data_IF_408321085423
#
_entry.id   IF_408321085423
#
_cell.length_a   1.000
_cell.length_b   1.000
_cell.length_c   1.000
_cell.angle_alpha   90.00
_cell.angle_beta   90.00
_cell.angle_gamma   90.00
#
_symmetry.space_group_name_H-M   'P 1'
#
loop_
_entity.id
_entity.type
_entity.pdbx_description
1 polymer ?
#
# COMPACT_ATOMS: atom_id res chain seq x y z
N UNK A 1 -39.63 5.37 18.95
CA UNK A 1 -38.71 5.68 17.98
C UNK A 1 -37.23 4.73 18.56
N UNK A 2 -36.85 4.11 17.73
CA UNK A 2 -35.35 3.52 18.18
C UNK A 2 -34.46 4.39 18.03
N UNK A 3 -33.66 4.77 18.96
CA UNK A 3 -32.93 5.30 19.62
C UNK A 3 -31.43 4.96 18.42
N UNK A 4 -31.34 6.16 17.33
CA UNK A 4 -30.19 6.37 16.58
C UNK A 4 -28.65 6.04 17.49
N UNK A 5 -27.98 5.23 17.47
CA UNK A 5 -26.87 4.41 17.77
C UNK A 5 -25.94 5.64 17.09
N UNK A 6 -24.91 6.13 18.34
CA UNK A 6 -24.05 7.17 17.65
C UNK A 6 -23.68 6.67 16.39
N UNK A 7 -23.34 7.41 15.52
CA UNK A 7 -21.71 6.68 14.46
C UNK A 7 -20.77 6.62 15.38
N UNK A 8 -20.47 6.25 14.89
CA UNK A 8 -18.92 5.69 15.52
C UNK A 8 -18.17 7.07 14.42
N UNK A 9 -17.76 7.91 15.08
CA UNK A 9 -16.58 9.04 14.88
C UNK A 9 -15.72 7.89 14.02
N UNK A 10 -15.25 8.49 12.44
CA UNK A 10 -14.59 7.74 11.59
C UNK A 10 -13.40 8.06 12.64
N UNK A 11 -12.53 7.23 13.21
CA UNK A 11 -11.37 7.20 13.74
C UNK A 11 -10.38 7.49 12.05
N UNK A 12 -9.65 8.74 12.24
CA UNK A 12 -8.60 8.46 10.90
C UNK A 12 -7.65 7.15 11.53
N UNK A 13 -7.36 6.77 10.27
CA UNK A 13 -6.20 5.05 9.76
C UNK A 13 -4.78 5.69 10.79
N UNK A 14 -4.67 5.37 11.84
CA UNK A 14 -3.48 5.24 12.46
C UNK A 14 -2.43 3.75 12.19
N UNK A 15 -2.79 2.97 11.11
CA UNK A 15 -1.71 1.60 10.73
C UNK A 15 -1.10 1.72 9.91
N UNK A 16 -0.29 1.03 9.82
CA UNK A 16 0.93 0.20 8.95
C UNK A 16 1.93 1.28 8.22
N UNK A 17 3.11 1.21 8.30
CA UNK A 17 3.88 2.33 7.61
C UNK A 17 5.04 0.79 6.97
N UNK A 18 5.47 1.52 5.44
CA UNK A 18 6.12 0.33 4.46
C UNK A 18 7.29 1.58 4.00
N UNK A 19 8.07 0.82 4.02
CA UNK A 19 9.99 1.38 3.85
C UNK A 19 10.42 0.69 2.30
N UNK A 20 11.35 1.51 2.00
CA UNK A 20 12.56 0.97 0.73
C UNK A 20 13.16 1.70 1.25
N UNK A 21 14.66 1.15 0.90
CA UNK A 21 15.79 1.65 0.86
C UNK A 21 16.32 0.95 -0.36
N UNK A 22 17.01 1.79 -1.55
CA UNK A 22 17.83 1.57 -2.99
C UNK A 22 19.29 1.43 -2.74
N UNK A 23 19.81 0.96 -3.52
CA UNK A 23 21.28 1.38 -3.99
C UNK A 23 21.13 2.89 -4.84
N UNK A 24 22.16 3.56 -3.98
CA UNK A 24 24.00 2.98 -3.06
C UNK A 24 23.42 2.90 -1.65
N UNK A 25 22.63 3.58 -0.99
CA UNK A 25 21.83 3.37 0.83
C UNK A 25 22.40 1.85 1.06
N UNK A 26 22.30 1.13 0.18
CA UNK A 26 22.15 -0.41 1.02
C UNK A 26 23.79 -1.35 0.37
N UNK A 27 24.03 -2.41 2.12
CA UNK A 27 25.09 -2.75 1.94
C UNK A 27 25.32 -3.78 0.88
N UNK A 28 24.23 -4.46 0.57
CA UNK A 28 24.72 -5.49 -0.75
C UNK A 28 23.99 -5.20 -2.43
N UNK A 29 23.79 -3.61 -2.29
CA UNK A 29 23.79 -3.23 -3.54
C UNK A 29 22.38 -4.03 -4.03
N UNK A 30 21.43 -4.12 -3.30
CA UNK A 30 19.85 -4.67 -3.22
C UNK A 30 19.09 -4.15 -2.90
N UNK A 31 18.09 -4.02 -3.31
CA UNK A 31 16.78 -3.37 -2.73
C UNK A 31 16.20 -4.30 -1.39
N UNK A 32 15.90 -3.07 -0.33
CA UNK A 32 15.87 -3.94 0.80
C UNK A 32 14.08 -3.17 0.85
N UNK A 33 13.22 -3.82 1.27
CA UNK A 33 11.95 -3.51 1.44
C UNK A 33 11.39 -3.75 3.06
N UNK A 34 10.32 -3.45 3.73
CA UNK A 34 9.76 -3.96 5.25
C UNK A 34 8.40 -3.30 5.32
N UNK A 35 7.60 -3.55 5.64
CA UNK A 35 6.29 -3.74 6.00
C UNK A 35 5.89 -4.12 7.58
N UNK A 36 5.11 -3.00 7.77
CA UNK A 36 4.29 -3.13 8.97
C UNK A 36 2.83 -3.58 8.89
N UNK A 37 2.08 -4.61 9.15
CA UNK A 37 0.88 -4.75 8.69
C UNK A 37 0.12 -4.44 10.43
N UNK A 38 -0.69 -3.96 10.92
CA UNK A 38 -1.48 -3.03 11.70
C UNK A 38 -2.97 -3.43 12.04
N UNK A 39 -3.66 -4.20 12.58
CA UNK A 39 -5.15 -4.40 12.12
C UNK A 39 -5.80 -4.26 13.50
N UNK A 40 -6.94 -4.52 13.29
CA UNK A 40 -8.11 -4.74 14.12
C UNK A 40 -7.60 -5.58 15.23
N UNK A 41 -7.60 -5.59 16.59
CA UNK A 41 -7.14 -6.25 17.49
C UNK A 41 -7.79 -7.53 17.46
N UNK A 42 -7.76 -8.60 17.62
CA UNK A 42 -8.08 -9.75 17.14
C UNK A 42 -7.79 -10.34 16.06
N UNK A 43 -8.02 -9.56 14.99
CA UNK A 43 -7.90 -9.91 13.49
C UNK A 43 -6.45 -10.75 13.38
N UNK A 44 -6.80 -12.03 13.22
CA UNK A 44 -6.20 -13.30 12.88
C UNK A 44 -5.17 -12.98 11.39
N UNK A 45 -3.50 -12.91 11.05
CA UNK A 45 -2.98 -12.79 10.15
C UNK A 45 -2.35 -13.83 9.62
N UNK A 46 -2.07 -14.56 8.93
CA UNK A 46 -1.94 -15.88 7.98
C UNK A 46 -1.09 -15.44 7.00
N UNK A 47 0.05 -16.39 6.89
CA UNK A 47 1.35 -16.27 6.00
C UNK A 47 1.22 -18.00 5.20
N UNK A 48 0.62 -17.37 3.99
CA UNK A 48 0.08 -18.41 2.83
C UNK A 48 1.25 -18.58 1.89
N UNK A 49 0.96 -19.47 1.10
CA UNK A 49 1.47 -19.71 0.07
C UNK A 49 1.06 -20.08 -1.43
N UNK A 50 0.69 -19.35 -2.27
CA UNK A 50 0.13 -19.94 -3.53
C UNK A 50 1.21 -20.02 -4.73
N UNK A 51 0.66 -21.16 -5.13
CA UNK A 51 2.06 -22.06 -6.66
C UNK A 51 1.33 -20.58 -7.45
N UNK A 52 2.32 -21.27 -8.89
CA UNK A 52 1.76 -20.18 -10.39
C UNK A 52 0.74 -20.78 -10.66
N UNK A 53 -0.19 -20.43 -10.94
CA UNK A 53 -0.80 -21.77 -12.23
C UNK A 53 -1.41 -20.66 -13.71
N UNK A 54 -1.80 -21.51 -14.28
CA UNK A 54 -2.44 -21.23 -15.75
C UNK A 54 -4.20 -21.45 -15.47
N UNK A 55 -5.08 -20.94 -16.16
CA UNK A 55 -6.31 -21.09 -16.18
C UNK A 55 -6.54 -20.32 -17.47
N UNK A 56 -7.84 -21.00 -17.69
CA UNK A 56 -8.69 -21.53 -19.08
C UNK A 56 -9.06 -19.62 -19.07
N UNK A 57 -9.33 -19.83 -20.75
CA UNK A 57 -9.85 -18.70 -21.57
C UNK A 57 -11.14 -18.31 -20.91
N UNK A 58 -11.36 -16.99 -20.61
CA UNK A 58 -12.51 -16.66 -19.65
C UNK A 58 -12.98 -16.96 -18.46
N UNK A 59 -12.28 -17.50 -17.97
CA UNK A 59 -12.10 -17.52 -16.51
C UNK A 59 -12.14 -16.41 -15.23
N UNK A 60 -12.80 -16.91 -14.34
CA UNK A 60 -13.04 -15.59 -13.60
C UNK A 60 -12.11 -16.29 -12.19
N UNK A 61 -12.06 -14.96 -11.48
CA UNK A 61 -11.37 -15.45 -10.09
C UNK A 61 -12.66 -14.31 -8.96
N UNK A 62 -12.84 -14.96 -8.10
CA UNK A 62 -13.43 -14.34 -6.60
C UNK A 62 -12.68 -13.27 -5.98
N UNK A 63 -12.66 -12.49 -5.78
CA UNK A 63 -11.84 -11.20 -4.65
C UNK A 63 -12.54 -11.58 -3.64
N UNK A 64 -12.38 -10.76 -2.42
CA UNK A 64 -12.76 -10.69 -1.55
C UNK A 64 -14.27 -10.44 -1.62
N UNK A 65 -14.54 -9.52 -2.48
CA UNK A 65 -15.81 -9.42 -2.72
C UNK A 65 -16.85 -9.48 -3.83
N UNK A 66 -16.37 -9.19 -4.55
CA UNK A 66 -16.85 -9.23 -6.23
C UNK A 66 -15.55 -10.15 -7.24
N UNK A 67 -16.54 -10.51 -8.35
CA UNK A 67 -15.75 -11.57 -9.26
C UNK A 67 -15.03 -10.66 -10.00
N UNK A 68 -14.01 -11.04 -10.72
CA UNK A 68 -13.15 -10.47 -12.29
C UNK A 68 -12.79 -10.97 -13.26
N UNK A 69 -12.94 -10.78 -14.15
CA UNK A 69 -11.36 -11.16 -14.89
C UNK A 69 -10.53 -12.34 -14.53
N UNK A 70 -10.29 -12.99 -14.75
CA UNK A 70 -8.95 -13.65 -14.53
C UNK A 70 -7.97 -13.63 -15.33
N UNK A 71 -6.50 -13.86 -15.48
CA UNK A 71 -5.68 -13.44 -16.15
C UNK A 71 -5.65 -15.57 -16.57
N UNK A 72 -4.53 -15.13 -17.82
CA UNK A 72 -4.29 -16.46 -18.43
C UNK A 72 -3.06 -17.37 -17.46
N UNK A 73 -2.14 -16.68 -16.88
CA UNK A 73 -1.06 -17.03 -16.44
C UNK A 73 -1.06 -16.16 -14.64
N UNK A 74 -0.88 -16.73 -13.56
CA UNK A 74 -0.16 -16.26 -12.31
C UNK A 74 1.38 -16.37 -11.71
N UNK A 75 1.87 -15.51 -11.05
CA UNK A 75 2.89 -16.01 -10.32
C UNK A 75 2.86 -16.74 -9.42
N UNK A 76 3.78 -17.60 -8.72
CA UNK A 76 3.83 -17.67 -7.60
C UNK A 76 3.22 -16.98 -6.19
N UNK A 77 3.35 -16.58 -5.49
CA UNK A 77 3.14 -15.63 -4.24
C UNK A 77 3.38 -16.12 -2.86
N UNK A 78 3.70 -15.59 -2.19
CA UNK A 78 3.55 -15.70 -0.70
C UNK A 78 3.11 -14.16 -0.06
N UNK A 79 1.78 -14.26 0.91
CA UNK A 79 1.50 -13.07 1.16
C UNK A 79 1.41 -13.62 2.54
N UNK A 80 1.54 -12.40 3.49
CA UNK A 80 0.46 -11.89 4.48
C UNK A 80 -1.10 -11.00 4.69
N UNK A 81 -1.72 -12.24 5.04
CA UNK A 81 -3.51 -11.59 5.03
C UNK A 81 -4.06 -11.59 6.24
N UNK A 82 -5.28 -10.92 6.47
CA UNK A 82 -6.25 -11.40 7.30
C UNK A 82 -6.91 -12.81 7.15
N UNK A 83 -7.18 -13.25 7.62
CA UNK A 83 -7.41 -14.29 7.20
C UNK A 83 -8.86 -14.23 6.62
N UNK A 84 -9.72 -14.02 6.70
CA UNK A 84 -11.58 -13.56 6.21
C UNK A 84 -11.39 -12.82 5.02
N UNK A 85 -10.09 -12.64 4.22
CA UNK A 85 -10.05 -11.81 3.02
C UNK A 85 -9.49 -12.69 1.76
N UNK A 86 -9.70 -12.37 1.10
CA UNK A 86 -9.18 -13.05 -0.33
C UNK A 86 -7.89 -12.37 -0.69
N UNK A 87 -7.52 -11.08 -0.67
CA UNK A 87 -6.43 -10.27 -0.70
C UNK A 87 -5.42 -10.45 -0.13
N UNK A 88 -4.59 -9.52 0.03
CA UNK A 88 -3.15 -9.47 1.36
C UNK A 88 -2.82 -8.29 1.39
N UNK A 89 -1.98 -7.79 2.46
CA UNK A 89 -1.58 -6.91 3.19
C UNK A 89 -0.22 -6.26 2.70
N UNK A 90 0.47 -7.43 2.55
CA UNK A 90 1.66 -7.21 1.73
C UNK A 90 2.27 -8.96 1.05
N UNK A 91 3.18 -8.89 0.07
CA UNK A 91 3.94 -10.17 -0.11
C UNK A 91 4.76 -9.78 -1.21
N UNK A 92 5.56 -11.11 -1.56
CA UNK A 92 5.98 -11.63 -2.40
C UNK A 92 5.69 -12.30 -3.81
N UNK A 93 6.35 -11.82 -5.41
CA UNK A 93 6.12 -12.97 -5.82
C UNK A 93 7.32 -13.73 -6.53
N UNK A 94 7.24 -14.73 -7.28
CA UNK A 94 8.26 -15.39 -7.76
C UNK A 94 9.49 -14.90 -8.85
N UNK A 95 8.71 -13.56 -9.60
CA UNK A 95 9.24 -12.64 -10.45
C UNK A 95 10.25 -11.15 -9.54
N UNK A 96 10.24 -11.17 -8.23
CA UNK A 96 10.69 -10.72 -7.46
C UNK A 96 9.94 -9.24 -7.12
N UNK A 97 8.75 -9.07 -7.13
CA UNK A 97 7.69 -7.88 -7.11
C UNK A 97 7.72 -8.21 -5.39
N UNK A 98 7.42 -6.96 -4.45
CA UNK A 98 6.97 -6.86 -3.41
C UNK A 98 5.97 -5.59 -3.68
N UNK A 99 5.17 -6.08 -2.86
CA UNK A 99 3.80 -4.57 -2.79
C UNK A 99 3.41 -5.10 -1.11
N UNK A 100 3.19 -3.86 -0.43
CA UNK A 100 2.84 -3.42 0.75
C UNK A 100 1.70 -2.66 0.14
N UNK A 101 0.56 -2.36 1.03
CA UNK A 101 -0.59 -1.21 1.16
C UNK A 101 -0.26 -0.58 2.60
N UNK A 102 -1.10 1.23 2.54
CA UNK A 102 -1.45 1.56 3.76
C UNK A 102 -2.82 1.85 3.89
N UNK A 103 -3.67 2.19 4.61
CA UNK A 103 -4.97 2.92 4.60
C UNK A 103 -4.88 4.36 4.45
N UNK A 104 -5.25 5.44 3.71
CA UNK A 104 -5.16 7.05 3.43
C UNK A 104 -7.09 7.19 3.45
N UNK A 105 -6.89 8.55 4.16
CA UNK A 105 -8.44 8.84 3.74
C UNK A 105 -7.78 9.99 3.30
N UNK A 106 -8.55 10.33 2.02
CA UNK A 106 -8.70 11.17 1.19
C UNK A 106 -10.11 12.30 1.36
N UNK A 107 -10.17 13.35 0.56
CA UNK A 107 -11.10 14.20 0.50
C UNK A 107 -12.39 13.95 -0.56
N UNK A 108 -11.64 12.68 -0.98
CA UNK A 108 -12.60 11.62 -2.15
C UNK A 108 -13.75 10.48 -0.87
N UNK A 109 -13.31 10.20 -0.05
CA UNK A 109 -13.83 9.19 0.75
C UNK A 109 -15.22 9.60 0.95
N UNK A 110 -16.02 8.90 1.06
CA UNK A 110 -17.39 9.08 1.38
C UNK A 110 -18.54 7.84 1.38
N UNK A 111 -19.52 8.02 1.67
CA UNK A 111 -20.72 6.68 2.22
C UNK A 111 -20.44 5.34 0.89
N UNK A 112 -20.25 6.21 -0.47
CA UNK A 112 -20.10 5.45 -1.65
C UNK A 112 -19.05 4.30 -1.80
N UNK A 113 -17.98 4.26 -0.75
CA UNK A 113 -16.60 3.75 -0.29
C UNK A 113 -17.64 2.26 0.49
N UNK A 114 -18.55 2.72 0.74
CA UNK A 114 -19.01 1.08 1.34
C UNK A 114 -19.70 -0.14 0.24
N UNK A 115 -20.13 1.03 -1.11
CA UNK A 115 -20.26 -0.54 -2.16
C UNK A 115 -19.37 -1.31 -2.20
N UNK A 116 -19.40 -2.80 -2.02
CA UNK A 116 -18.78 -3.38 -2.32
C UNK A 116 -17.60 -3.77 -3.68
N UNK A 117 -16.65 -3.21 -3.65
CA UNK A 117 -15.86 -3.58 -4.94
C UNK A 117 -14.84 -3.79 -4.45
N UNK A 118 -13.35 -4.16 -4.81
CA UNK A 118 -12.20 -4.69 -5.28
C UNK A 118 -11.85 -3.60 -3.77
N UNK A 119 -10.77 -4.83 -2.74
CA UNK A 119 -10.49 -3.77 -1.66
C UNK A 119 -8.83 -3.70 -2.21
N UNK A 120 -8.20 -2.68 -1.26
CA UNK A 120 -6.98 -2.20 -1.99
C UNK A 120 -5.91 -3.44 -1.74
N UNK A 121 -6.28 -4.51 -0.36
CA UNK A 121 -5.51 -5.48 -0.18
C UNK A 121 -6.26 -6.73 -1.38
N UNK A 122 -7.26 -6.57 -2.33
CA UNK A 122 -7.23 -7.20 -3.33
C UNK A 122 -6.51 -6.80 -4.22
N UNK A 123 -5.60 -5.42 -4.66
CA UNK A 123 -5.05 -5.16 -5.90
C UNK A 123 -3.62 -5.39 -5.21
N UNK A 124 -3.53 -5.66 -3.87
CA UNK A 124 -2.06 -6.15 -3.43
C UNK A 124 -1.88 -7.09 -4.20
N UNK A 125 -2.64 -8.51 -3.87
CA UNK A 125 -2.69 -9.53 -4.51
C UNK A 125 -2.42 -10.06 -5.86
N UNK A 126 -3.58 -9.35 -6.68
CA UNK A 126 -3.74 -8.89 -7.85
C UNK A 126 -2.37 -8.85 -8.52
N UNK A 127 -1.90 -7.23 -8.15
CA UNK A 127 -0.55 -6.58 -8.66
C UNK A 127 0.58 -8.13 -8.15
N UNK A 128 0.39 -8.63 -7.76
CA UNK A 128 1.79 -9.60 -7.01
C UNK A 128 1.58 -10.88 -7.82
N UNK A 129 0.33 -11.36 -8.31
CA UNK A 129 -0.28 -12.43 -8.89
C UNK A 129 -0.06 -11.97 -10.21
N UNK A 130 0.03 -10.92 -11.00
CA UNK A 130 -0.34 -11.00 -12.65
C UNK A 130 1.28 -9.78 -12.97
N UNK A 131 2.05 -9.45 -12.18
CA UNK A 131 3.01 -8.74 -12.38
C UNK A 131 4.63 -9.29 -12.56
N UNK A 132 5.02 -9.09 -13.62
CA UNK A 132 6.90 -9.65 -13.15
C UNK A 132 7.73 -8.29 -12.80
N UNK A 133 7.23 -7.24 -12.83
CA UNK A 133 8.31 -6.02 -12.56
C UNK A 133 7.57 -5.17 -11.57
N UNK A 134 8.06 -4.19 -10.58
CA UNK A 134 7.13 -2.93 -9.94
C UNK A 134 6.99 -1.87 -10.53
N UNK A 135 6.87 -2.04 -11.82
CA UNK A 135 6.51 -0.96 -13.13
C UNK A 135 4.81 -1.63 -13.49
N UNK A 136 5.03 -3.08 -13.83
CA UNK A 136 3.79 -3.84 -14.21
C UNK A 136 2.62 -3.74 -13.15
N UNK A 137 2.84 -3.84 -11.71
CA UNK A 137 2.15 -3.90 -10.69
C UNK A 137 1.91 -2.92 -10.27
N UNK A 138 2.00 -1.86 -10.88
CA UNK A 138 1.73 -0.30 -11.11
C UNK A 138 0.33 -0.50 -11.74
N UNK A 139 0.45 -0.84 -13.47
CA UNK A 139 0.01 -0.88 -14.40
C UNK A 139 -1.42 -1.65 -14.22
N UNK A 140 -1.01 -3.47 -13.84
CA UNK A 140 -2.04 -3.79 -13.23
C UNK A 140 -3.30 -3.43 -12.37
N UNK A 141 -2.65 -2.37 -10.78
CA UNK A 141 -3.26 -1.99 -10.06
C UNK A 141 -4.40 -1.12 -10.36
N UNK A 142 -3.45 -0.04 -11.31
CA UNK A 142 -4.37 1.17 -11.56
C UNK A 142 -5.56 0.97 -12.94
N UNK A 143 -5.57 -0.08 -13.79
CA UNK A 143 -6.30 -0.82 -14.06
C UNK A 143 -7.23 -1.38 -13.88
N UNK A 144 -7.07 -2.43 -12.95
CA UNK A 144 -8.26 -2.64 -12.31
C UNK A 144 -8.95 -1.66 -11.06
N UNK A 145 -8.22 -0.60 -10.66
CA UNK A 145 -8.45 0.40 -10.21
C UNK A 145 -10.10 1.10 -10.81
N UNK A 146 -9.48 1.81 -12.02
CA UNK A 146 -9.82 2.05 -12.97
C UNK A 146 -11.47 1.86 -13.46
N UNK A 147 -10.98 0.36 -13.83
CA UNK A 147 -12.45 -0.50 -14.07
C UNK A 147 -13.31 -0.59 -13.14
N UNK A 148 -12.35 -1.29 -11.81
CA UNK A 148 -13.68 -1.91 -10.70
C UNK A 148 -13.86 -1.32 -9.84
N UNK A 149 -13.02 -0.07 -9.79
CA UNK A 149 -13.07 1.03 -8.06
C UNK A 149 -12.07 -0.01 -7.28
N UNK A 150 -12.13 1.74 -6.02
CA UNK A 150 -11.95 0.26 -4.55
C UNK A 150 -13.53 0.62 -4.09
N UNK A 151 -13.50 -0.15 -2.95
CA UNK A 151 -14.65 -0.04 -1.87
C UNK A 151 -14.86 -1.06 -1.25
N UNK A 152 -15.64 -1.15 -0.27
CA UNK A 152 -16.43 -2.77 0.71
C UNK A 152 -15.88 -1.89 2.27
N UNK A 153 -16.30 -3.00 3.26
CA UNK A 153 -16.22 -3.07 4.42
C UNK A 153 -14.35 -3.46 4.29
N UNK A 154 -13.98 -2.80 5.32
CA UNK A 154 -12.21 -3.21 5.20
C UNK A 154 -11.82 -3.88 6.63
N UNK A 155 -12.97 -4.45 6.92
CA UNK A 155 -12.55 -5.41 8.55
C UNK A 155 -14.45 -5.92 8.78
N UNK A 156 -13.83 -7.28 9.17
CA UNK A 156 -14.94 -8.40 9.20
C UNK A 156 -15.69 -7.75 10.68
N UNK A 157 -15.12 -7.13 11.13
CA UNK A 157 -15.95 -6.69 12.33
C UNK A 157 -16.58 -5.35 12.54
N UNK A 158 -15.87 -4.18 11.58
CA UNK A 158 -16.02 -2.78 11.27
C UNK A 158 -16.62 -2.49 10.26
N UNK A 159 -18.29 -2.65 9.88
CA UNK A 159 -19.08 -2.35 8.87
C UNK A 159 -18.90 -1.25 8.01
N UNK A 160 -18.53 -0.26 8.76
CA UNK A 160 -18.19 0.88 8.40
C UNK A 160 -17.58 1.65 7.82
N UNK A 161 -15.95 0.86 7.96
CA UNK A 161 -14.60 0.93 8.22
C UNK A 161 -13.70 0.29 6.92
N UNK A 162 -13.88 2.35 5.61
CA UNK A 162 -13.83 1.98 4.71
C UNK A 162 -12.47 3.02 4.31
N UNK A 163 -12.25 3.24 3.33
CA UNK A 163 -10.78 3.51 3.45
C UNK A 163 -9.93 3.93 1.41
N UNK A 164 -9.36 4.41 0.74
CA UNK A 164 -8.26 4.61 0.16
C UNK A 164 -6.94 3.76 -0.01
N UNK A 165 -5.92 3.33 -0.72
CA UNK A 165 -5.56 3.26 -0.10
C UNK A 165 -4.00 3.57 -1.14
N UNK A 166 -3.07 3.48 0.06
CA UNK A 166 -1.30 3.49 -1.23
C UNK A 166 -0.64 2.44 -0.99
N UNK A 167 0.64 2.39 -1.59
CA UNK A 167 1.25 1.26 -2.05
C UNK A 167 2.75 1.51 -1.96
N UNK A 168 3.47 0.81 -1.53
CA UNK A 168 4.69 0.69 -2.15
C UNK A 168 4.97 -0.39 -2.92
N UNK A 169 5.57 -0.75 -4.02
CA UNK A 169 5.69 -1.61 -4.74
C UNK A 169 7.33 -1.81 -5.20
N UNK A 170 7.77 -2.38 -5.15
CA UNK A 170 9.41 -2.65 -5.63
C UNK A 170 9.69 -3.81 -5.91
N UNK A 171 10.92 -3.97 -7.07
CA UNK A 171 11.29 -4.93 -7.70
C UNK A 171 13.03 -4.76 -7.02
N UNK A 172 13.81 -5.52 -8.21
CA UNK A 172 15.20 -5.92 -8.00
C UNK A 172 15.89 -4.11 -8.43
N UNK A 173 15.12 -3.26 -9.08
CA UNK A 173 16.14 -2.16 -9.48
C UNK A 173 14.85 -0.75 -9.02
N UNK A 174 13.80 -1.25 -9.00
CA UNK A 174 13.21 -0.09 -8.73
C UNK A 174 11.60 0.10 -7.70
N UNK A 175 11.32 0.74 -6.90
CA UNK A 175 10.66 1.31 -6.49
C UNK A 175 9.64 2.06 -6.91
N UNK A 176 7.91 2.58 -6.27
CA UNK A 176 7.28 2.77 -7.16
C UNK A 176 5.96 3.20 -5.43
N UNK A 177 5.94 4.50 -5.35
CA UNK A 177 5.21 4.90 -4.47
C UNK A 177 3.88 4.81 -5.43
N UNK A 178 2.44 4.20 -4.88
CA UNK A 178 1.40 4.69 -5.48
C UNK A 178 -0.04 5.04 -4.75
N UNK A 179 -0.11 6.25 -5.16
CA UNK A 179 -1.58 6.55 -3.81
C UNK A 179 -2.54 6.97 -4.78
N UNK A 180 -3.91 6.96 -4.02
CA UNK A 180 -5.35 6.65 -4.45
C UNK A 180 -5.68 7.83 -4.13
N UNK A 181 -7.06 8.02 -4.75
CA UNK A 181 -8.02 8.57 -4.24
C UNK A 181 -9.65 8.87 -4.73
N UNK A 182 -10.27 7.71 -4.64
CA UNK A 182 -11.12 7.57 -5.04
C UNK A 182 -11.07 5.95 -6.76
N UNK A 183 -11.33 6.51 -7.56
CA UNK A 183 -10.59 6.07 -8.81
C UNK A 183 -9.64 6.61 -9.29
N UNK A 184 -9.17 8.12 -8.68
CA UNK A 184 -8.04 8.43 -9.11
C UNK A 184 -6.87 8.31 -8.55
N UNK A 185 -5.73 8.45 -9.45
CA UNK A 185 -4.22 8.08 -8.58
C UNK A 185 -2.99 8.65 -9.09
N UNK A 186 -2.09 8.83 -8.13
CA UNK A 186 -0.31 9.20 -8.91
C UNK A 186 0.26 8.10 -8.55
N UNK A 187 1.51 8.33 -9.29
CA UNK A 187 2.56 7.35 -8.72
C UNK A 187 3.88 8.16 -8.83
N UNK A 188 4.67 8.04 -7.85
CA UNK A 188 6.03 8.14 -8.15
C UNK A 188 7.39 7.01 -8.25
N UNK A 189 8.05 7.13 -9.38
CA UNK A 189 9.16 6.16 -9.42
C UNK A 189 10.38 6.38 -8.57
N UNK A 190 11.26 5.65 -7.53
CA UNK A 190 11.89 5.94 -7.10
C UNK A 190 13.69 4.93 -7.58
N UNK A 191 14.10 5.48 -7.87
CA UNK A 191 14.97 4.63 -8.66
C UNK A 191 16.94 4.64 -7.82
N UNK A 192 16.58 5.45 -6.70
CA UNK A 192 17.91 5.17 -5.76
C UNK A 192 17.50 6.13 -3.92
N UNK A 193 18.13 5.89 -3.08
CA UNK A 193 17.87 6.46 -1.89
C UNK A 193 16.81 5.71 -1.60
N UNK A 194 16.53 6.16 -0.19
CA UNK A 194 15.32 5.80 0.41
C UNK A 194 13.69 6.65 0.12
N UNK A 195 12.32 5.84 0.42
CA UNK A 195 11.36 6.17 0.39
C UNK A 195 10.67 5.09 1.39
N UNK A 196 8.97 6.33 1.89
CA UNK A 196 8.64 5.16 2.72
C UNK A 196 7.37 5.91 2.53
N UNK A 197 6.32 5.42 3.14
CA UNK A 197 4.94 5.94 3.28
C UNK A 197 4.08 5.55 4.55
N UNK A 198 3.08 5.94 5.14
CA UNK A 198 2.16 5.68 6.11
C UNK A 198 0.71 6.07 5.48
N UNK A 199 -0.09 6.55 6.43
CA UNK A 199 -1.56 6.99 6.56
C UNK A 199 -1.80 8.18 6.06
N UNK A 200 -0.51 8.95 5.59
CA UNK A 200 -1.76 10.00 4.49
C UNK A 200 -0.95 10.05 3.14
N UNK A 201 -1.69 10.73 2.19
CA UNK A 201 -0.81 11.05 1.00
C UNK A 201 0.94 11.69 1.15
N UNK A 202 1.55 11.45 0.53
CA UNK A 202 3.16 12.14 0.54
C UNK A 202 3.51 11.99 -1.08
N UNK A 203 3.00 11.96 -1.74
CA UNK A 203 3.21 11.99 -3.73
C UNK A 203 2.63 13.73 -3.35
N UNK A 204 4.16 14.41 -3.35
CA UNK A 204 3.79 16.05 -3.73
C UNK A 204 3.73 16.46 -5.16
N UNK A 205 4.82 17.02 -5.54
CA UNK A 205 5.06 17.34 -6.84
C UNK A 205 5.45 16.81 -8.16
N UNK A 206 5.83 15.73 -7.96
CA UNK A 206 7.14 14.70 -8.31
C UNK A 206 6.08 13.31 -8.54
N UNK A 207 5.41 13.94 -9.56
CA UNK A 207 4.38 13.02 -10.35
C UNK A 207 4.89 12.19 -11.46
N UNK A 208 5.20 10.89 -11.56
CA UNK A 208 6.02 10.76 -13.24
C UNK A 208 4.53 9.38 -13.81
N UNK A 209 3.76 9.35 -13.08
CA UNK A 209 1.90 8.85 -13.99
C UNK A 209 0.95 9.10 -12.86
N UNK A 210 0.29 9.35 -13.43
CA UNK A 210 -1.78 9.56 -12.89
C UNK A 210 -2.43 9.16 -13.81
N UNK A 211 -3.17 9.52 -13.14
CA UNK A 211 -4.86 8.86 -14.04
C UNK A 211 -5.20 10.11 -15.20
N UNK A 212 -5.40 10.15 -16.33
CA UNK A 212 -5.69 11.14 -17.53
C UNK A 212 -6.68 12.37 -17.10
N UNK A 213 -7.55 11.97 -15.96
CA UNK A 213 -8.10 13.12 -16.10
C UNK A 213 -7.98 13.83 -14.26
N UNK A 214 -6.83 13.66 -14.08
CA UNK A 214 -6.37 13.73 -12.24
C UNK A 214 -6.80 15.14 -12.06
N UNK A 215 -5.62 15.90 -13.61
CA UNK A 215 -5.77 17.78 -13.05
C UNK A 215 -7.46 18.33 -13.88
N UNK A 216 -7.84 17.83 -14.20
CA UNK A 216 -8.65 18.15 -14.66
C UNK A 216 -9.90 18.43 -13.56
N UNK A 217 -10.02 16.76 -12.51
CA UNK A 217 -10.55 16.91 -11.62
C UNK A 217 -9.97 17.90 -10.50
N UNK A 218 -9.01 17.62 -10.15
CA UNK A 218 -8.53 18.58 -9.14
C UNK A 218 -8.79 20.30 -9.19
N UNK A 219 -9.06 20.98 -10.41
CA UNK A 219 -9.23 22.27 -10.86
C UNK A 219 -10.97 21.95 -10.76
N UNK A 220 -11.63 21.25 -11.38
CA UNK A 220 -12.98 21.85 -11.62
C UNK A 220 -13.76 21.18 -9.73
N UNK A 221 -13.07 20.61 -8.90
CA UNK A 221 -13.19 20.32 -7.45
C UNK A 221 -12.51 21.59 -6.46
N UNK A 222 -11.73 22.65 -7.14
CA UNK A 222 -11.36 23.62 -6.76
C UNK A 222 -10.04 23.12 -5.45
N UNK A 223 -10.10 21.77 -6.00
CA UNK A 223 -8.37 21.30 -5.18
C UNK A 223 -7.03 21.89 -5.33
N UNK A 224 -7.09 22.10 -6.84
CA UNK A 224 -6.27 22.77 -7.72
C UNK A 224 -6.98 24.04 -8.06
N UNK A 225 -5.43 25.27 -8.56
CA UNK A 225 -6.22 26.45 -8.83
C UNK A 225 -6.00 25.88 -10.45
N UNK A 226 -5.21 25.24 -11.30
CA UNK A 226 -4.86 24.97 -12.31
C UNK A 226 -2.99 25.76 -12.51
N UNK A 227 -2.75 26.37 -11.76
CA UNK A 227 -1.33 27.09 -11.83
C UNK A 227 -0.13 26.07 -11.24
N UNK A 228 1.26 26.00 -12.17
CA UNK A 228 2.10 25.19 -11.17
C UNK A 228 2.12 24.03 -11.23
N UNK A 229 2.97 23.14 -11.01
CA UNK A 229 2.84 21.55 -10.58
C UNK A 229 1.35 21.08 -9.60
N UNK A 230 0.80 19.90 -9.85
CA UNK A 230 -0.24 19.68 -8.89
C UNK A 230 0.58 19.16 -7.84
N UNK A 231 0.41 19.45 -6.69
CA UNK A 231 0.85 18.61 -5.10
C UNK A 231 -0.46 17.92 -4.82
N UNK A 232 -0.29 16.68 -5.11
CA UNK A 232 -1.36 15.32 -5.18
C UNK A 232 -1.64 15.16 -3.90
N UNK A 233 -0.85 15.35 -2.79
CA UNK A 233 -1.08 14.97 -1.31
C UNK A 233 -1.74 16.59 -0.29
N UNK A 234 -1.37 17.49 -1.23
CA UNK A 234 -2.13 18.68 -1.07
C UNK A 234 -3.40 18.95 -1.56
N UNK A 235 -3.52 18.50 -2.69
CA UNK A 235 -4.72 18.00 -3.23
C UNK A 235 -6.05 17.69 -2.82
N UNK A 236 -5.77 16.27 -2.69
CA UNK A 236 -6.74 15.32 -2.18
C UNK A 236 -6.19 14.86 -0.32
N UNK A 237 -5.11 14.61 -0.15
CA UNK A 237 -5.03 14.16 1.32
C UNK A 237 -6.04 15.29 2.40
N UNK A 238 -6.48 14.50 3.25
CA UNK A 238 -7.22 15.04 4.63
C UNK A 238 -5.63 15.26 5.33
N UNK A 239 -5.88 16.25 6.32
CA UNK A 239 -5.03 16.48 7.45
C UNK A 239 -5.34 15.40 8.43
N UNK A 240 -3.74 14.36 9.04
CA UNK A 240 -3.90 13.08 10.16
C UNK A 240 -2.20 13.77 10.48
N UNK A 241 -2.47 14.57 11.84
CA UNK A 241 -1.22 14.97 12.35
C UNK A 241 -0.48 13.59 12.74
N UNK A 242 -1.14 12.54 13.09
CA UNK A 242 -0.44 11.27 13.61
C UNK A 242 -0.10 10.84 12.58
N UNK A 243 -0.54 10.51 11.74
CA UNK A 243 0.11 9.96 10.25
C UNK A 243 1.40 10.70 9.64
N UNK A 244 1.70 12.02 9.84
CA UNK A 244 2.24 12.52 9.19
C UNK A 244 3.29 12.85 10.60
N UNK A 245 3.31 12.66 11.47
CA UNK A 245 4.21 12.00 12.70
C UNK A 245 4.97 10.87 12.57
N UNK A 246 4.31 9.82 12.00
CA UNK A 246 4.84 8.60 11.34
C UNK A 246 6.05 8.84 10.35
N UNK A 247 5.14 9.16 9.28
CA UNK A 247 6.00 9.41 8.43
C UNK A 247 7.06 10.00 8.23
N UNK A 248 7.37 11.16 9.28
CA UNK A 248 8.52 12.22 9.13
C UNK A 248 9.14 11.08 10.18
N UNK A 249 8.90 10.03 11.04
CA UNK A 249 9.73 9.46 12.03
C UNK A 249 10.44 8.08 11.29
N UNK A 250 9.80 7.97 10.56
CA UNK A 250 10.27 6.74 9.75
C UNK A 250 10.88 7.33 8.33
N UNK A 251 10.59 8.84 8.06
CA UNK A 251 12.08 9.15 6.84
C UNK A 251 13.22 9.42 8.04
N UNK A 252 13.09 9.95 8.90
CA UNK A 252 13.98 10.31 9.89
C UNK A 252 15.13 8.81 10.22
N UNK A 253 14.04 8.01 10.28
CA UNK A 253 15.27 6.45 10.68
C UNK A 253 15.79 5.81 9.33
N UNK A 254 14.88 6.19 8.30
CA UNK A 254 15.37 5.66 6.56
C UNK A 254 16.78 6.43 6.87
N UNK A 255 16.62 7.30 7.11
CA UNK A 255 18.11 8.52 6.87
C UNK A 255 18.97 8.36 7.51
N UNK A 256 19.12 8.15 8.91
CA UNK A 256 19.93 7.64 9.84
C UNK A 256 20.68 6.20 9.54
N UNK A 257 19.93 5.39 9.29
CA UNK A 257 20.61 4.25 8.94
C UNK A 257 21.06 3.67 7.49
N UNK A 258 20.52 4.97 6.71
CA UNK A 258 21.07 4.84 5.32
C UNK A 258 22.15 5.57 5.24
N UNK A 259 22.45 6.91 6.08
CA UNK A 259 23.67 7.05 5.66
C UNK A 259 25.45 7.04 5.60
N UNK A 260 24.99 5.78 6.25
CA UNK A 260 26.36 5.30 6.13
C UNK A 260 26.37 4.23 4.95
N UNK A 261 25.43 3.97 4.23
CA UNK A 261 25.52 3.28 2.52
C UNK A 261 25.60 1.86 3.08
N UNK A 262 25.23 0.92 4.44
CA UNK A 262 25.37 -0.23 4.64
C UNK A 262 23.65 -0.45 5.17
N UNK A 263 22.99 0.14 4.70
CA UNK A 263 21.42 -0.08 4.97
C UNK A 263 21.23 -1.95 4.61
N UNK A 264 20.53 -2.24 5.34
CA UNK A 264 20.14 -3.85 5.25
C UNK A 264 19.38 -4.46 6.15
N UNK A 265 18.67 -5.98 6.15
CA UNK A 265 17.60 -6.34 7.14
C UNK A 265 17.56 -6.01 8.29
N UNK A 266 18.93 -5.75 9.12
CA UNK A 266 18.77 -5.62 10.61
C UNK A 266 18.53 -3.95 10.61
N UNK A 267 18.66 -2.82 9.41
CA UNK A 267 18.44 -1.65 9.77
C UNK A 267 16.83 -1.80 9.47
N UNK A 268 16.30 -2.43 9.04
CA UNK A 268 15.28 -1.92 8.29
C UNK A 268 14.44 -3.19 9.73
N UNK A 269 15.07 -4.38 10.22
CA UNK A 269 13.76 -4.68 11.43
C UNK A 269 14.51 -3.35 12.68
N UNK A 270 15.18 -2.85 12.51
CA UNK A 270 15.25 -1.42 13.80
C UNK A 270 14.38 -0.30 13.76
N UNK A 271 13.71 -0.36 12.24
CA UNK A 271 12.50 0.72 11.77
C UNK A 271 11.59 0.31 12.19
N UNK A 272 11.42 -0.84 11.45
CA UNK A 272 10.16 -1.40 12.39
C UNK A 272 9.70 -2.56 13.17
N UNK A 273 10.36 -2.33 14.29
CA UNK A 273 10.33 -2.30 16.22
C UNK A 273 10.11 -0.90 16.65
N UNK A 274 10.39 0.54 15.96
CA UNK A 274 10.57 1.55 16.55
C UNK A 274 8.93 1.83 17.19
N UNK A 275 8.63 1.33 18.64
CA UNK A 275 7.27 1.40 19.42
C UNK A 275 7.87 3.07 20.23
N UNK A 276 8.42 3.84 20.18
CA UNK A 276 8.53 5.29 20.82
C UNK A 276 7.86 6.18 19.22
N UNK A 277 8.25 6.05 18.36
CA UNK A 277 8.13 6.35 17.21
C UNK A 277 6.41 6.02 16.45
N UNK A 278 5.86 4.94 16.96
CA UNK A 278 4.21 4.12 17.23
C UNK A 278 4.70 3.90 15.63
N UNK A 279 5.44 2.87 15.29
CA UNK A 279 6.15 2.18 13.61
C UNK A 279 5.35 1.11 14.42
N UNK A 280 6.04 0.63 15.30
CA UNK A 280 5.45 -0.73 16.39
C UNK A 280 4.39 -0.26 17.14
N UNK A 281 3.31 -1.37 16.94
CA UNK A 281 2.27 -1.36 18.29
C UNK A 281 2.39 -2.20 18.72
N UNK A 282 2.28 -1.94 20.13
CA UNK A 282 2.08 -3.10 21.20
C UNK A 282 0.60 -3.56 21.06
N UNK A 283 0.57 -4.88 21.70
CA UNK A 283 -0.96 -5.81 22.03
C UNK A 283 -2.18 -5.32 22.76
N UNK A 284 -1.81 -4.24 23.20
CA UNK A 284 -2.92 -3.52 24.10
C UNK A 284 -3.81 -2.23 23.24
N UNK A 285 -3.08 -1.87 21.97
CA UNK A 285 -3.33 -0.40 20.93
C UNK A 285 -4.76 -1.28 20.67
N UNK A 286 -5.73 -0.53 19.91
CA UNK A 286 -6.99 -0.87 19.25
C UNK A 286 -6.44 -1.70 17.78
N UNK A 287 -5.35 -1.46 17.44
CA UNK A 287 -4.47 -1.42 15.57
C UNK A 287 -3.22 -2.25 16.21
N UNK A 288 -2.89 -3.36 16.75
CA UNK A 288 -1.75 -3.72 17.11
C UNK A 288 -0.88 -4.16 15.91
N UNK A 289 0.05 -3.76 15.64
CA UNK A 289 1.34 -4.42 14.58
C UNK A 289 0.94 -6.30 14.45
N UNK A 290 0.34 -6.94 13.89
CA UNK A 290 -0.07 -7.89 13.82
C UNK A 290 1.05 -9.09 12.90
N UNK A 291 1.79 -8.30 11.90
CA UNK A 291 2.55 -8.73 11.28
C UNK A 291 3.77 -7.51 10.59
N UNK A 292 5.22 -8.37 10.44
CA UNK A 292 6.26 -7.27 10.15
C UNK A 292 6.82 -8.52 8.69
N UNK A 293 6.66 -7.57 7.80
CA UNK A 293 7.45 -8.36 6.65
C UNK A 293 8.86 -7.54 6.38
N UNK A 294 10.22 -8.26 5.86
CA UNK A 294 11.19 -7.55 4.97
C UNK A 294 11.50 -8.61 4.04
N UNK A 295 12.18 -8.00 3.11
CA UNK A 295 12.93 -8.33 2.00
C UNK A 295 13.84 -7.73 1.73
N UNK A 296 15.37 -8.59 1.14
CA UNK A 296 15.99 -7.92 0.40
C UNK A 296 16.24 -8.90 -0.77
N UNK A 297 16.06 -7.82 -2.26
CA UNK A 297 15.76 -8.15 -3.54
C UNK A 297 17.72 -8.53 -4.25
N UNK A 298 17.90 -9.33 -4.03
CA UNK A 298 19.08 -10.01 -3.92
C UNK A 298 19.91 -9.66 -5.50
N UNK A 299 20.75 -9.16 -6.11
CA UNK A 299 20.84 -9.35 -7.62
C UNK A 299 20.75 -10.40 -7.75
N UNK A 300 20.75 -11.65 -8.95
CA UNK A 300 20.94 -13.20 -9.34
C UNK A 300 22.63 -12.77 -9.27
N UNK A 301 22.88 -13.80 -8.36
CA UNK A 301 24.80 -14.84 -8.54
C UNK A 301 24.51 -14.82 -10.39
N UNK A 302 25.42 -14.27 -10.76
CA UNK A 302 25.71 -14.75 -12.23
C UNK A 302 27.35 -16.10 -11.75
N UNK A 303 26.18 -16.87 -12.22
CA UNK A 303 26.71 -18.77 -11.67
C UNK A 303 27.58 -18.54 -13.26
#
# INVERSE_FOLDING_TARGET
MPDKLPKSANIAPQSCDTFVALPPATALNCVVFGKNSDRPKGEVQEVVYFPSENHPAGAKVQCTYISIDQVEHTHAVILSKPAWMWGAEMGANDANVCIGNEAVWTKLCSDDDLEERLLGMDLVRLGLERASTAREAVDVITSLLEEHGQGGPCSDTKPDFTYHNSFLIADRKEAWVLETAGRLWAAEQVTSGCRNISNCLTIETKIDLMSGDLKEHAQSSGFWDGEGDLNFAAAYGKENESAAARFGRGKELLDKFAAAGEFGTLSMFEILRDCEGGICRGLDHEFPTAASQVRCNLKPTSH
#
